data_IF_071888703495
#
_entry.id   IF_071888703495
#
_cell.length_a   1.000
_cell.length_b   1.000
_cell.length_c   1.000
_cell.angle_alpha   90.00
_cell.angle_beta   90.00
_cell.angle_gamma   90.00
#
_symmetry.space_group_name_H-M   'P 1'
#
loop_
_entity.id
_entity.type
_entity.pdbx_description
1 polymer ?
#
# COMPACT_ATOMS: atom_id res chain seq x y z
N UNK A 1 1.28 -4.61 26.16
CA UNK A 1 1.04 -3.84 24.90
C UNK A 1 2.85 -3.00 24.74
N UNK A 2 3.82 -3.46 23.34
CA UNK A 2 5.25 -3.17 23.21
C UNK A 2 4.98 -1.86 22.54
N UNK A 3 5.61 -1.12 23.15
CA UNK A 3 5.75 0.53 22.48
C UNK A 3 6.98 -0.09 21.12
N UNK A 4 6.38 0.20 19.74
CA UNK A 4 7.59 0.16 18.98
C UNK A 4 7.82 1.64 18.86
N UNK A 5 9.27 1.91 19.75
CA UNK A 5 9.90 3.26 19.78
C UNK A 5 10.37 2.90 18.25
N UNK A 6 10.33 4.22 17.88
CA UNK A 6 10.91 4.30 16.56
C UNK A 6 12.44 4.67 16.88
N UNK A 7 13.02 3.83 15.65
CA UNK A 7 14.45 2.85 15.61
C UNK A 7 15.37 4.51 15.53
N UNK A 8 16.31 4.65 15.99
CA UNK A 8 16.89 5.94 15.51
C UNK A 8 17.73 5.57 14.68
N UNK A 9 17.53 6.82 13.62
CA UNK A 9 17.55 6.79 12.22
C UNK A 9 19.17 6.77 11.89
N UNK A 10 19.92 6.61 13.17
CA UNK A 10 21.78 6.43 12.77
C UNK A 10 21.54 4.67 13.33
N UNK A 11 21.09 3.96 13.25
CA UNK A 11 21.02 2.63 13.42
C UNK A 11 19.98 1.69 12.50
N UNK A 12 20.90 1.31 11.05
CA UNK A 12 20.22 0.38 10.12
C UNK A 12 18.69 1.21 9.25
N UNK A 13 19.35 1.35 8.03
CA UNK A 13 17.72 1.50 7.37
C UNK A 13 16.45 0.73 7.40
N UNK A 14 15.68 1.74 7.68
CA UNK A 14 14.04 1.11 8.08
C UNK A 14 13.75 0.04 6.86
N UNK A 15 13.25 -0.85 6.99
CA UNK A 15 12.86 -1.96 6.50
C UNK A 15 11.29 -1.67 5.36
N UNK A 16 10.89 -2.49 5.03
CA UNK A 16 10.21 -2.43 3.53
C UNK A 16 9.05 -2.26 5.06
N UNK A 17 7.72 -1.03 4.58
CA UNK A 17 6.67 -0.89 5.37
C UNK A 17 5.39 -1.91 4.72
N UNK A 18 5.06 -2.12 5.28
CA UNK A 18 3.29 -2.92 4.84
C UNK A 18 2.00 -2.89 5.57
N UNK A 19 1.64 -2.33 4.84
CA UNK A 19 -0.08 -1.41 5.39
C UNK A 19 -1.07 -2.12 5.08
N UNK A 20 -1.10 -3.32 5.79
CA UNK A 20 -2.30 -4.53 5.30
C UNK A 20 -3.66 -4.76 6.28
N UNK A 21 -3.96 -3.71 7.30
CA UNK A 21 -5.37 -3.02 7.81
C UNK A 21 -6.01 -1.99 7.34
N UNK A 22 -6.89 -2.12 7.03
CA UNK A 22 -7.88 -1.12 6.68
C UNK A 22 -9.02 -0.75 8.07
N UNK A 23 -9.09 -0.15 9.22
CA UNK A 23 -9.66 0.26 9.86
C UNK A 23 -10.66 1.31 9.57
N UNK A 24 -10.82 1.89 8.20
CA UNK A 24 -12.14 2.95 8.08
C UNK A 24 -13.46 1.67 7.46
N UNK A 25 -14.14 2.01 8.19
CA UNK A 25 -16.09 1.47 8.09
C UNK A 25 -16.68 2.31 7.25
N UNK A 26 -16.67 3.28 7.34
CA UNK A 26 -17.87 4.21 7.22
C UNK A 26 -17.24 5.48 6.31
N UNK A 27 -18.13 6.19 5.11
CA UNK A 27 -17.80 7.26 4.86
C UNK A 27 -18.74 8.47 5.19
N UNK A 28 -18.30 9.93 5.22
CA UNK A 28 -19.87 10.32 5.59
C UNK A 28 -20.34 11.01 4.37
N UNK A 29 -19.68 10.58 3.33
CA UNK A 29 -20.48 10.61 1.41
C UNK A 29 -20.73 9.00 1.04
N UNK A 30 -21.70 8.60 0.89
CA UNK A 30 -22.13 7.25 1.03
C UNK A 30 -21.51 6.66 -0.35
N UNK A 31 -21.22 7.77 -1.60
CA UNK A 31 -20.39 7.17 -3.05
C UNK A 31 -19.32 7.36 -2.53
N UNK A 32 -18.47 7.62 -1.75
CA UNK A 32 -17.31 7.53 -1.25
C UNK A 32 -16.80 6.05 -0.57
N UNK A 33 -18.30 5.46 0.10
CA UNK A 33 -17.47 4.03 0.15
C UNK A 33 -17.32 3.00 -0.20
N UNK A 34 -18.00 3.23 -1.49
CA UNK A 34 -16.81 2.53 -2.26
C UNK A 34 -14.96 2.05 -2.79
N UNK A 35 -14.46 3.86 -2.21
CA UNK A 35 -12.93 3.50 -1.90
C UNK A 35 -12.99 2.67 -0.28
N UNK A 36 -13.46 2.54 0.48
CA UNK A 36 -13.45 1.52 1.30
C UNK A 36 -13.03 -0.34 1.04
N UNK A 37 -13.75 -0.44 -0.30
CA UNK A 37 -13.67 -1.81 -0.41
C UNK A 37 -12.08 -2.14 -1.22
N UNK A 38 -11.59 -3.12 -0.99
CA UNK A 38 -10.00 -3.68 -1.80
C UNK A 38 -10.04 -3.62 -2.91
N UNK A 39 -11.23 -3.04 -3.51
CA UNK A 39 -11.49 -3.27 -5.16
C UNK A 39 -11.01 -2.73 -5.84
N UNK A 40 -10.19 -2.36 -6.70
CA UNK A 40 -9.43 -1.09 -7.27
C UNK A 40 -10.42 -0.90 -8.73
N UNK A 41 -11.39 -1.54 -8.84
CA UNK A 41 -12.98 -1.36 -10.14
C UNK A 41 -13.07 -0.83 -9.54
N UNK A 42 -14.38 -0.65 -8.33
CA UNK A 42 -15.23 0.30 -8.18
C UNK A 42 -14.92 1.59 -7.50
N UNK A 43 -14.97 2.47 -8.20
CA UNK A 43 -14.40 4.07 -7.64
C UNK A 43 -15.10 4.83 -7.45
N UNK A 44 -14.95 5.51 -6.34
CA UNK A 44 -15.43 7.01 -5.59
C UNK A 44 -15.20 8.35 -7.06
N UNK A 45 -16.00 8.51 -7.50
CA UNK A 45 -15.94 9.50 -8.65
C UNK A 45 -16.45 10.68 -8.43
N UNK A 46 -15.46 11.51 -7.58
CA UNK A 46 -16.02 13.27 -7.30
C UNK A 46 -15.58 14.07 -8.73
N UNK A 47 -16.89 14.93 -8.63
CA UNK A 47 -16.46 16.22 -9.56
C UNK A 47 -15.62 17.02 -9.35
N UNK A 48 -15.12 17.86 -10.20
CA UNK A 48 -14.18 19.47 -10.33
C UNK A 48 -14.71 20.04 -9.06
N UNK A 49 -13.66 20.92 -8.54
CA UNK A 49 -14.42 22.18 -7.68
C UNK A 49 -13.55 21.26 -6.03
N UNK A 50 -14.30 21.95 -5.04
CA UNK A 50 -13.24 21.99 -3.83
C UNK A 50 -13.84 20.62 -3.38
N UNK A 51 -13.58 19.57 -2.59
CA UNK A 51 -13.52 18.22 -2.24
C UNK A 51 -13.19 17.86 -0.69
N UNK A 52 -13.92 17.66 0.01
CA UNK A 52 -14.09 17.19 1.49
C UNK A 52 -14.57 16.08 1.61
N UNK A 53 -13.66 14.83 1.58
CA UNK A 53 -14.15 13.31 2.10
C UNK A 53 -13.83 13.14 3.56
N UNK A 54 -14.59 12.59 3.82
CA UNK A 54 -14.40 11.84 5.34
C UNK A 54 -14.83 10.32 5.40
N UNK A 55 -13.84 9.71 5.90
CA UNK A 55 -13.48 8.24 6.05
C UNK A 55 -13.48 7.83 7.96
N UNK A 56 -14.71 7.23 8.27
CA UNK A 56 -14.44 6.89 9.77
C UNK A 56 -14.04 5.73 10.43
N UNK A 57 -13.82 5.11 11.31
CA UNK A 57 -13.54 3.88 12.13
C UNK A 57 -14.68 3.53 12.62
N UNK A 58 -15.00 2.23 13.10
CA UNK A 58 -16.10 1.90 14.28
C UNK A 58 -16.05 1.81 15.54
N UNK A 59 -14.35 2.50 15.97
CA UNK A 59 -14.04 2.97 17.33
C UNK A 59 -13.05 3.56 16.89
N UNK A 60 -11.97 4.17 18.58
CA UNK A 60 -10.82 4.58 18.38
C UNK A 60 -9.90 3.66 18.19
N UNK A 61 -8.46 4.03 17.15
CA UNK A 61 -7.76 3.28 16.44
C UNK A 61 -6.74 4.02 16.36
N UNK A 62 -6.23 3.06 16.44
CA UNK A 62 -4.38 3.51 16.30
C UNK A 62 -4.10 3.51 14.95
N UNK A 63 -3.34 4.54 14.45
CA UNK A 63 -3.41 4.42 12.75
C UNK A 63 -1.61 5.22 12.77
N UNK A 64 -0.79 4.31 11.62
CA UNK A 64 0.67 5.33 11.46
C UNK A 64 0.30 4.99 10.20
N UNK A 65 -0.49 4.63 9.23
CA UNK A 65 -0.28 4.91 7.75
C UNK A 65 -1.52 5.31 7.18
N UNK A 66 -1.97 6.02 6.07
CA UNK A 66 -2.66 6.00 5.23
C UNK A 66 -2.20 5.60 3.33
N UNK A 67 -3.15 4.62 2.75
CA UNK A 67 -2.72 3.97 2.06
C UNK A 67 -4.18 4.82 0.64
N UNK A 68 -3.04 5.10 -0.39
CA UNK A 68 -4.31 5.82 -1.66
C UNK A 68 -4.16 4.87 -2.91
N UNK A 69 -5.17 4.34 -3.49
CA UNK A 69 -4.34 3.32 -4.84
C UNK A 69 -5.81 3.77 -5.71
N UNK A 70 -5.36 3.41 -7.00
CA UNK A 70 -6.37 3.03 -7.91
C UNK A 70 -7.16 4.47 -8.11
N UNK A 71 -6.39 5.49 -8.59
CA UNK A 71 -7.15 7.05 -8.20
C UNK A 71 -6.42 7.97 -9.48
N UNK A 72 -6.99 8.66 -9.96
CA UNK A 72 -6.95 9.95 -10.45
C UNK A 72 -6.41 10.94 -10.03
N UNK A 73 -5.63 10.97 -9.49
CA UNK A 73 -5.35 12.72 -8.64
C UNK A 73 -3.98 13.20 -9.19
N UNK A 74 -3.68 13.03 -9.98
CA UNK A 74 -1.97 13.32 -10.85
C UNK A 74 -2.25 14.78 -11.18
N UNK A 75 -1.31 15.53 -10.74
CA UNK A 75 -1.09 16.81 -10.50
C UNK A 75 -2.37 17.63 -9.45
N UNK A 76 -2.51 17.05 -8.94
CA UNK A 76 -3.57 17.79 -7.44
C UNK A 76 -2.68 17.39 -5.65
N UNK A 77 -3.39 18.10 -5.50
CA UNK A 77 -2.44 18.56 -3.73
C UNK A 77 -3.68 17.85 -2.99
N UNK A 78 -3.62 17.00 -2.30
CA UNK A 78 -4.20 16.29 -1.31
C UNK A 78 -3.91 16.53 0.14
N UNK A 79 -4.47 17.47 0.98
CA UNK A 79 -4.00 18.10 2.27
C UNK A 79 -4.75 16.72 3.34
N UNK A 80 -3.91 15.66 3.57
CA UNK A 80 -4.81 14.55 4.67
C UNK A 80 -4.74 14.59 5.92
N UNK A 81 -6.22 14.93 6.30
CA UNK A 81 -5.70 15.48 8.00
C UNK A 81 -6.61 14.19 8.80
N UNK A 82 -6.42 13.82 10.59
CA UNK A 82 -7.00 13.10 11.13
C UNK A 82 -7.78 13.95 12.04
N UNK A 83 -9.08 13.35 12.88
CA UNK A 83 -9.00 13.45 13.78
C UNK A 83 -9.72 12.22 15.06
N UNK A 84 -9.57 13.00 16.70
CA UNK A 84 -9.70 12.07 17.51
C UNK A 84 -11.04 11.59 17.67
N UNK A 85 -12.15 12.14 17.38
CA UNK A 85 -13.30 11.62 17.41
C UNK A 85 -13.90 12.57 15.95
N UNK A 86 -15.11 11.98 15.85
CA UNK A 86 -15.86 12.40 14.85
C UNK A 86 -16.63 13.37 14.53
N UNK A 87 -16.53 14.34 13.88
CA UNK A 87 -16.80 15.50 13.55
C UNK A 87 -15.57 16.73 14.59
N UNK A 88 -14.79 16.14 14.75
CA UNK A 88 -13.52 16.32 15.79
C UNK A 88 -12.77 17.51 14.90
N UNK A 89 -11.87 18.32 15.71
CA UNK A 89 -10.53 19.36 15.55
C UNK A 89 -10.10 18.22 14.27
N UNK A 90 -10.20 18.84 13.23
CA UNK A 90 -8.46 18.08 12.01
C UNK A 90 -7.22 18.14 12.58
N UNK A 91 -6.29 17.60 12.52
CA UNK A 91 -4.86 17.82 12.84
C UNK A 91 -4.40 17.41 11.24
N UNK A 92 -3.71 18.18 10.86
CA UNK A 92 -3.08 17.99 9.65
C UNK A 92 -1.54 16.56 9.84
N UNK A 93 -1.76 15.70 9.18
CA UNK A 93 -1.04 14.44 8.72
C UNK A 93 0.41 15.00 7.69
N UNK A 94 -0.23 15.38 6.87
CA UNK A 94 0.50 15.63 5.32
C UNK A 94 -0.12 16.61 4.22
N UNK A 95 0.61 16.80 3.32
CA UNK A 95 -0.03 17.55 2.29
C UNK A 95 0.81 16.92 1.04
N UNK A 96 0.05 15.80 -0.06
CA UNK A 96 0.39 15.23 -1.07
C UNK A 96 0.33 15.58 -2.07
N UNK A 97 1.28 15.92 -3.11
CA UNK A 97 1.62 16.57 -4.43
C UNK A 97 1.78 14.91 -5.40
N UNK A 98 0.73 15.07 -6.07
CA UNK A 98 0.49 13.71 -6.42
C UNK A 98 1.28 13.57 -8.21
N UNK A 99 2.44 13.52 -8.37
CA UNK A 99 2.98 13.27 -10.06
C UNK A 99 2.43 12.81 -10.57
N UNK A 100 1.68 11.44 -10.32
CA UNK A 100 1.28 10.37 -11.57
C UNK A 100 0.38 10.08 -10.58
N UNK A 101 -0.80 8.49 -11.15
CA UNK A 101 -1.50 8.15 -10.74
C UNK A 101 -0.94 6.64 -9.61
N UNK A 102 0.18 6.37 -9.52
CA UNK A 102 0.81 5.22 -8.63
C UNK A 102 0.67 5.58 -7.49
N UNK A 103 0.08 4.38 -6.85
CA UNK A 103 -0.25 3.80 -4.95
C UNK A 103 0.87 5.29 -4.36
N UNK A 104 0.48 5.38 -3.26
CA UNK A 104 0.59 5.81 -2.03
C UNK A 104 0.52 5.61 -0.78
N UNK A 105 1.39 5.34 0.38
CA UNK A 105 1.13 5.26 1.63
C UNK A 105 1.94 5.96 2.26
N UNK A 106 1.32 7.06 2.90
CA UNK A 106 2.04 8.05 4.17
C UNK A 106 2.06 7.23 4.91
N UNK A 107 3.74 7.65 6.03
CA UNK A 107 3.16 6.87 7.23
C UNK A 107 3.94 8.35 7.90
N UNK A 108 3.66 7.97 9.41
CA UNK A 108 3.70 9.34 9.98
C UNK A 108 3.73 8.56 11.47
N UNK A 109 3.43 8.93 12.91
CA UNK A 109 4.04 8.68 14.05
C UNK A 109 2.67 8.47 14.59
N UNK A 110 2.55 7.07 15.40
CA UNK A 110 0.99 6.42 15.38
C UNK A 110 0.31 7.71 16.51
N UNK A 111 -1.08 7.80 15.66
CA UNK A 111 -2.15 8.74 16.35
C UNK A 111 -3.56 7.92 16.68
N UNK A 112 -3.95 8.24 17.99
CA UNK A 112 -5.30 7.36 17.54
C UNK A 112 -6.56 8.29 17.27
N UNK A 113 -7.14 7.80 16.27
CA UNK A 113 -7.82 8.30 15.33
C UNK A 113 -9.37 7.47 15.46
N UNK A 114 -10.21 8.72 15.21
CA UNK A 114 -11.85 8.14 14.73
C UNK A 114 -12.40 8.55 13.00
N UNK A 115 -11.49 9.26 12.54
CA UNK A 115 -11.74 9.98 10.96
C UNK A 115 -10.38 10.40 10.56
N UNK A 116 -10.52 10.13 9.03
CA UNK A 116 -9.20 10.13 7.96
C UNK A 116 -10.33 11.54 7.00
N UNK A 117 -9.90 12.51 7.01
CA UNK A 117 -10.18 13.57 5.73
C UNK A 117 -9.37 14.02 4.97
N UNK A 118 -9.53 13.55 3.29
CA UNK A 118 -8.75 14.38 2.15
C UNK A 118 -9.75 15.38 2.09
N UNK A 119 -8.66 16.50 1.45
CA UNK A 119 -8.88 17.68 1.53
C UNK A 119 -8.65 18.46 0.04
N UNK A 120 -8.99 18.64 -1.17
CA UNK A 120 -8.59 18.69 -2.00
C UNK A 120 -9.32 19.73 -2.98
N UNK A 121 -8.74 20.20 -3.65
CA UNK A 121 -9.02 20.52 -5.48
C UNK A 121 -9.24 20.27 -6.20
N UNK A 122 -10.14 19.42 -6.39
CA UNK A 122 -9.84 19.03 -8.24
C UNK A 122 -10.22 20.35 -9.16
N UNK A 123 -9.24 19.87 -10.52
CA UNK A 123 -9.19 20.56 -11.73
C UNK A 123 -10.42 20.60 -12.15
N UNK A 124 -10.30 18.57 -12.11
CA UNK A 124 -11.77 18.28 -13.50
C UNK A 124 -12.37 17.25 -12.10
N UNK A 125 -12.63 16.39 -13.20
CA UNK A 125 -13.86 15.51 -12.18
C UNK A 125 -12.41 14.11 -12.29
N UNK A 126 -12.46 13.18 -10.86
CA UNK A 126 -11.57 12.68 -10.65
C UNK A 126 -11.62 11.06 -10.34
N UNK A 127 -10.68 10.42 -9.87
CA UNK A 127 -11.03 9.44 -9.29
C UNK A 127 -10.38 8.47 -7.86
N UNK A 128 -11.02 8.02 -7.27
CA UNK A 128 -10.13 7.64 -5.73
C UNK A 128 -10.87 5.86 -6.05
N UNK A 129 -10.08 4.98 -5.92
CA UNK A 129 -10.33 3.32 -5.86
C UNK A 129 -10.11 2.41 -4.32
N UNK A 130 -9.47 2.82 -3.51
CA UNK A 130 -8.76 2.49 -2.77
C UNK A 130 -8.27 3.74 -1.61
N UNK A 131 -8.92 3.48 -0.39
CA UNK A 131 -8.17 4.06 0.84
C UNK A 131 -7.83 3.22 1.94
N UNK A 132 -6.92 3.07 2.44
CA UNK A 132 -6.73 2.45 3.88
C UNK A 132 -6.42 3.45 4.68
N UNK A 133 -6.21 3.22 6.10
CA UNK A 133 -5.53 3.58 7.29
C UNK A 133 -5.78 2.58 8.49
N UNK A 134 -4.25 2.32 9.12
CA UNK A 134 -3.91 1.44 9.82
C UNK A 134 -2.98 1.63 10.31
N UNK A 135 -2.47 0.25 10.91
CA UNK A 135 -1.37 0.19 11.20
C UNK A 135 -0.03 -0.77 10.32
N UNK A 136 1.00 0.23 10.03
CA UNK A 136 1.95 -0.88 9.08
C UNK A 136 2.28 -1.54 9.81
N UNK A 137 2.91 -2.52 9.46
CA UNK A 137 4.02 -4.01 9.32
C UNK A 137 5.11 -3.06 9.18
N UNK A 138 6.18 -2.94 10.20
CA UNK A 138 7.53 -2.07 9.97
C UNK A 138 8.57 -3.78 9.47
N UNK A 139 9.36 -3.64 8.60
CA UNK A 139 9.83 -5.15 8.52
C UNK A 139 11.25 -4.68 9.36
N UNK A 140 11.81 -5.61 10.10
CA UNK A 140 13.34 -5.10 10.85
C UNK A 140 14.15 -5.48 10.22
N UNK A 141 14.59 -5.61 8.74
CA UNK A 141 15.16 -5.91 7.85
C UNK A 141 14.69 -5.35 6.58
N UNK A 142 16.18 -4.73 5.60
CA UNK A 142 16.00 -4.51 4.52
C UNK A 142 15.57 -5.95 3.85
N UNK A 143 14.96 -5.46 2.52
CA UNK A 143 14.57 -6.90 1.49
C UNK A 143 15.95 -7.40 0.85
N UNK A 144 16.43 -8.96 0.62
CA UNK A 144 16.99 -9.13 0.83
C UNK A 144 17.37 -9.23 -0.88
N UNK A 145 18.84 -8.91 -1.35
CA UNK A 145 18.61 -8.61 -2.88
C UNK A 145 18.10 -9.21 -4.41
N UNK A 146 18.03 -9.01 -5.28
CA UNK A 146 17.65 -9.88 -6.01
C UNK A 146 15.86 -9.76 -6.45
N UNK A 147 15.47 -8.59 -6.11
CA UNK A 147 14.11 -8.45 -6.05
C UNK A 147 14.03 -7.39 -7.33
N UNK A 148 13.19 -7.01 -7.90
CA UNK A 148 12.90 -6.29 -8.85
C UNK A 148 12.12 -4.98 -8.05
N UNK A 149 12.73 -3.59 -8.04
CA UNK A 149 11.70 -2.56 -7.51
C UNK A 149 10.50 -2.21 -8.22
N UNK A 150 9.56 -2.15 -7.54
CA UNK A 150 8.55 -1.76 -7.60
C UNK A 150 7.69 -1.48 -9.45
N UNK A 151 8.53 0.01 -9.32
CA UNK A 151 8.26 1.24 -10.15
C UNK A 151 8.94 0.36 -11.79
N UNK A 152 9.70 -0.74 -11.35
CA UNK A 152 10.48 -1.27 -12.99
C UNK A 152 9.89 -2.79 -13.21
N UNK A 153 8.70 -3.22 -12.16
CA UNK A 153 8.19 -4.37 -12.06
C UNK A 153 7.30 -4.86 -13.35
N UNK A 154 7.30 -3.97 -14.07
CA UNK A 154 5.95 -4.77 -15.27
C UNK A 154 6.01 -5.82 -15.34
N UNK A 155 4.86 -6.75 -15.52
CA UNK A 155 4.33 -7.83 -15.79
C UNK A 155 3.29 -7.20 -17.30
N UNK A 156 3.89 -7.52 -18.23
CA UNK A 156 3.00 -6.99 -20.08
C UNK A 156 2.71 -8.93 -20.17
N UNK A 157 1.73 -9.08 -20.57
CA UNK A 157 1.23 -9.71 -21.46
C UNK A 157 1.02 -9.53 -22.49
N UNK A 158 1.99 -9.95 -23.26
CA UNK A 158 1.53 -9.60 -25.23
C UNK A 158 1.27 -10.57 -26.17
N UNK A 159 0.22 -10.29 -27.02
CA UNK A 159 -0.15 -10.69 -28.17
C UNK A 159 1.45 -10.92 -29.13
N UNK A 160 1.72 -11.68 -30.06
CA UNK A 160 2.16 -11.10 -31.04
C UNK A 160 2.43 -12.36 -32.36
N UNK A 161 1.52 -11.85 -33.85
CA UNK A 161 1.41 -12.20 -34.54
C UNK A 161 2.72 -12.25 -35.62
N UNK A 162 3.31 -13.41 -36.18
CA UNK A 162 4.25 -13.56 -37.25
C UNK A 162 3.57 -14.24 -37.97
N UNK A 163 3.83 -14.03 -39.67
CA UNK A 163 3.59 -14.80 -40.60
C UNK A 163 4.42 -16.17 -40.66
N UNK A 164 3.60 -17.21 -41.79
CA UNK A 164 4.38 -18.26 -41.87
C UNK A 164 5.91 -18.30 -42.43
N UNK A 165 6.35 -17.14 -42.61
CA UNK A 165 7.66 -17.04 -43.42
C UNK A 165 8.78 -16.17 -41.62
N UNK A 166 7.75 -16.14 -40.49
CA UNK A 166 8.72 -15.88 -39.85
C UNK A 166 8.96 -14.19 -39.54
N UNK A 167 8.47 -13.07 -40.53
CA UNK A 167 7.89 -12.21 -40.57
C UNK A 167 7.13 -11.44 -38.98
N UNK A 168 7.82 -10.84 -38.31
CA UNK A 168 7.00 -9.77 -37.37
C UNK A 168 5.77 -9.02 -38.19
N UNK A 169 4.35 -9.76 -37.71
CA UNK A 169 3.11 -8.26 -38.63
C UNK A 169 2.88 -7.49 -37.13
N UNK A 170 3.08 -7.85 -35.95
CA UNK A 170 2.71 -7.26 -35.03
C UNK A 170 2.87 -7.26 -33.63
N UNK A 171 2.70 -6.39 -32.28
CA UNK A 171 2.31 -7.00 -30.89
C UNK A 171 1.14 -5.84 -30.06
N UNK A 172 0.55 -6.71 -29.44
CA UNK A 172 -0.32 -6.13 -29.05
C UNK A 172 -0.45 -6.60 -27.52
N UNK A 173 -0.53 -5.35 -27.00
CA UNK A 173 -1.04 -5.74 -25.35
C UNK A 173 -1.83 -5.91 -24.94
N UNK A 174 -2.26 -7.32 -24.31
CA UNK A 174 -3.27 -7.82 -23.72
C UNK A 174 -3.61 -7.38 -22.25
N UNK A 175 -2.39 -7.64 -21.55
CA UNK A 175 -2.69 -7.31 -20.13
C UNK A 175 -1.22 -6.50 -19.31
N UNK A 176 -1.41 -5.66 -18.68
CA UNK A 176 -0.54 -5.07 -18.09
C UNK A 176 -0.53 -4.63 -16.73
N UNK A 177 0.55 -4.75 -15.75
CA UNK A 177 0.01 -5.52 -14.62
C UNK A 177 1.63 -5.23 -14.06
N UNK A 178 1.88 -4.88 -12.49
CA UNK A 178 3.38 -4.99 -11.83
C UNK A 178 3.32 -7.02 -10.84
N UNK A 179 4.50 -7.31 -10.93
CA UNK A 179 4.75 -8.61 -10.27
C UNK A 179 6.08 -8.20 -9.67
N UNK A 180 5.87 -8.87 -8.62
CA UNK A 180 7.86 -8.59 -8.06
C UNK A 180 7.94 -9.67 -6.75
N UNK A 181 9.08 -9.98 -6.70
CA UNK A 181 9.27 -11.15 -5.34
C UNK A 181 10.09 -10.34 -4.11
N UNK A 182 9.60 -10.57 -3.51
CA UNK A 182 10.07 -10.13 -1.63
C UNK A 182 10.68 -10.82 -0.79
N UNK A 183 12.09 -10.97 -0.26
CA UNK A 183 12.77 -12.00 0.07
C UNK A 183 13.37 -11.18 1.28
N UNK A 184 12.82 -11.88 2.56
CA UNK A 184 13.73 -11.32 4.01
C UNK A 184 14.84 -12.77 4.25
N UNK A 185 15.47 -12.71 5.01
CA UNK A 185 16.32 -13.80 5.89
C UNK A 185 17.24 -12.95 6.98
N UNK A 186 16.83 -14.03 7.85
CA UNK A 186 18.02 -13.71 9.45
C UNK A 186 16.48 -13.05 10.14
N UNK A 187 15.26 -13.02 9.77
CA UNK A 187 14.56 -12.49 10.72
C UNK A 187 14.00 -12.93 12.00
N UNK A 188 13.96 -12.48 13.61
CA UNK A 188 13.50 -13.04 14.54
C UNK A 188 12.50 -14.33 14.39
N UNK A 189 12.43 -15.37 14.61
CA UNK A 189 11.44 -16.35 15.12
C UNK A 189 10.32 -15.39 15.54
N UNK A 190 10.45 -15.10 16.79
CA UNK A 190 9.13 -14.39 17.77
C UNK A 190 8.88 -12.85 17.10
N UNK A 191 9.49 -12.22 15.91
CA UNK A 191 8.70 -11.33 15.08
C UNK A 191 8.16 -12.13 14.14
N UNK A 192 8.43 -12.70 13.66
CA UNK A 192 7.92 -14.23 12.39
C UNK A 192 6.44 -14.40 13.03
N UNK A 193 5.89 -14.73 14.66
CA UNK A 193 5.08 -16.02 15.06
C UNK A 193 4.11 -14.53 15.61
N UNK A 194 5.05 -13.17 16.30
CA UNK A 194 3.79 -12.15 16.81
C UNK A 194 3.57 -11.22 16.02
N UNK A 195 3.86 -10.82 14.99
CA UNK A 195 3.64 -9.59 13.97
C UNK A 195 3.57 -9.73 13.07
N UNK A 196 4.34 -10.82 12.42
CA UNK A 196 4.37 -11.04 10.77
C UNK A 196 3.29 -12.01 10.63
N UNK A 197 3.32 -12.82 11.69
CA UNK A 197 1.92 -13.76 11.36
C UNK A 197 0.80 -13.15 10.85
N UNK A 198 -0.12 -11.96 11.81
CA UNK A 198 -1.12 -11.42 11.68
C UNK A 198 -1.37 -10.95 9.99
N UNK A 199 -0.11 -10.22 9.33
CA UNK A 199 -0.37 -10.06 8.09
C UNK A 199 0.07 -11.31 7.43
N UNK A 200 0.14 -12.35 7.53
CA UNK A 200 0.22 -13.28 6.68
C UNK A 200 -1.71 -13.82 6.49
N UNK A 201 -2.06 -13.15 7.98
CA UNK A 201 -3.39 -14.29 7.34
C UNK A 201 -4.06 -12.95 7.18
N UNK A 202 -3.77 -11.93 6.97
CA UNK A 202 -4.78 -10.71 6.52
C UNK A 202 -4.61 -10.91 4.88
N UNK A 203 -3.32 -11.13 4.10
CA UNK A 203 -2.68 -11.44 2.94
C UNK A 203 -3.19 -12.50 2.33
N UNK A 204 -4.09 -13.60 3.10
CA UNK A 204 -4.41 -14.58 2.24
C UNK A 204 -6.18 -13.93 1.87
N UNK A 205 -6.83 -12.84 2.39
CA UNK A 205 -8.03 -12.56 1.81
C UNK A 205 -7.92 -10.96 1.26
N UNK A 206 -7.33 -10.05 1.44
CA UNK A 206 -7.25 -8.93 1.20
C UNK A 206 -5.39 -8.47 0.36
N UNK A 207 -5.43 -7.58 -0.25
CA UNK A 207 -5.02 -6.83 -0.69
C UNK A 207 -3.84 -6.19 0.44
N UNK A 208 -2.95 -5.58 0.02
CA UNK A 208 -2.28 -4.55 0.81
C UNK A 208 -1.20 -3.69 0.29
N UNK A 209 -0.72 -2.30 0.95
CA UNK A 209 0.38 -1.61 0.56
C UNK A 209 1.50 -1.81 0.91
N UNK A 210 2.68 -1.69 0.50
CA UNK A 210 4.00 -2.45 0.43
C UNK A 210 4.96 -0.94 0.21
N UNK A 211 5.50 -0.54 0.61
CA UNK A 211 6.61 0.80 0.54
C UNK A 211 7.46 0.12 0.65
N UNK A 212 8.78 -0.50 -0.44
CA UNK A 212 10.31 -1.56 0.31
C UNK A 212 11.29 -0.72 0.42
N UNK A 213 11.20 0.46 0.33
CA UNK A 213 12.45 1.30 1.01
C UNK A 213 11.94 2.67 1.10
N UNK A 214 11.21 2.39 2.55
CA UNK A 214 10.39 4.31 2.73
C UNK A 214 11.41 5.39 2.85
N UNK A 215 12.83 5.11 3.53
CA UNK A 215 13.89 6.29 3.21
C UNK A 215 14.95 6.72 1.98
N UNK A 216 14.55 5.89 1.48
CA UNK A 216 15.45 6.44 0.05
C UNK A 216 13.98 6.51 -1.03
N UNK A 217 13.25 5.97 -1.49
CA UNK A 217 12.22 5.93 -2.83
C UNK A 217 10.93 5.72 -1.70
N UNK A 218 10.44 6.96 -1.30
CA UNK A 218 9.09 7.44 -0.78
C UNK A 218 8.12 7.40 -1.69
N UNK A 219 8.13 7.49 -2.93
CA UNK A 219 7.54 7.40 -3.55
C UNK A 219 7.04 5.59 -4.49
N UNK A 220 7.90 5.17 -4.08
CA UNK A 220 7.80 3.03 -4.74
C UNK A 220 7.36 2.73 -3.93
N UNK A 221 6.05 2.63 -4.10
CA UNK A 221 4.65 1.81 -3.43
C UNK A 221 3.65 1.05 -4.61
N UNK A 222 3.63 -0.44 -3.73
CA UNK A 222 2.87 -0.69 -4.69
C UNK A 222 1.87 -1.43 -3.84
N UNK A 223 0.03 -1.58 -4.35
CA UNK A 223 -1.04 -1.94 -4.04
C UNK A 223 -1.30 -3.78 -4.92
N UNK A 224 -1.69 -4.53 -4.38
CA UNK A 224 -1.70 -5.85 -4.87
C UNK A 224 -1.80 -6.72 -3.65
N UNK A 225 -1.97 -8.09 -4.43
CA UNK A 225 -2.20 -9.38 -3.58
C UNK A 225 -0.94 -10.53 -3.64
N UNK A 226 -0.79 -11.43 -2.66
CA UNK A 226 -0.23 -12.24 -2.87
C UNK A 226 -1.08 -13.70 -3.70
N UNK A 227 0.48 -14.01 -4.31
CA UNK A 227 -0.22 -15.24 -5.79
C UNK A 227 -0.36 -16.61 -5.04
N UNK A 228 0.24 -16.84 -3.79
CA UNK A 228 0.20 -18.01 -3.18
C UNK A 228 0.52 -17.86 -1.07
N UNK A 229 0.05 -18.41 -0.47
CA UNK A 229 0.36 -18.99 0.89
C UNK A 229 1.69 -18.61 1.40
N UNK A 230 2.02 -17.18 1.64
CA UNK A 230 3.24 -17.20 2.60
C UNK A 230 4.04 -17.96 3.60
N UNK A 231 4.90 -18.89 3.37
CA UNK A 231 5.11 -19.76 4.13
C UNK A 231 6.75 -19.38 4.47
N UNK A 232 6.73 -19.19 5.96
CA UNK A 232 8.19 -18.51 6.63
C UNK A 232 8.83 -19.64 6.62
N UNK A 233 9.97 -19.99 6.29
CA UNK A 233 11.13 -21.00 6.49
C UNK A 233 12.19 -20.74 7.64
N UNK A 234 12.31 -21.88 8.29
CA UNK A 234 13.45 -22.08 9.48
C UNK A 234 14.69 -21.82 8.85
N UNK A 235 15.83 -21.15 9.04
CA UNK A 235 16.92 -21.39 8.71
C UNK A 235 17.59 -22.19 8.87
N UNK A 236 17.78 -23.35 9.72
CA UNK A 236 18.60 -24.37 10.43
C UNK A 236 18.60 -23.95 11.88
N UNK A 237 19.75 -24.82 12.44
CA UNK A 237 21.07 -24.88 13.05
C UNK A 237 20.88 -24.64 14.66
N UNK A 238 19.52 -24.61 15.05
CA UNK A 238 19.05 -24.34 16.74
C UNK A 238 19.04 -22.47 16.15
N UNK A 239 18.98 -21.93 15.76
CA UNK A 239 19.43 -20.60 15.70
C UNK A 239 17.53 -20.44 15.50
N UNK A 240 17.45 -18.93 16.13
CA UNK A 240 15.76 -18.08 16.15
C UNK A 240 15.53 -17.71 14.80
N UNK A 241 16.42 -17.91 13.42
CA UNK A 241 16.79 -17.40 12.39
C UNK A 241 15.32 -17.55 11.76
N UNK A 242 14.73 -17.00 10.63
CA UNK A 242 13.77 -17.89 9.79
C UNK A 242 14.03 -16.38 8.26
N UNK A 243 13.40 -17.48 7.14
CA UNK A 243 13.31 -16.35 5.85
C UNK A 243 12.24 -16.77 5.88
N UNK A 244 11.50 -15.24 4.52
CA UNK A 244 10.13 -15.76 4.36
C UNK A 244 10.44 -15.03 2.96
N UNK A 245 9.56 -15.14 2.05
CA UNK A 245 9.27 -14.65 1.12
C UNK A 245 8.28 -14.82 0.27
N UNK A 246 7.32 -14.07 -0.68
CA UNK A 246 6.31 -13.92 -1.32
C UNK A 246 6.39 -13.43 -2.81
N UNK A 247 5.65 -13.63 -3.61
CA UNK A 247 5.72 -13.13 -4.99
C UNK A 247 4.68 -12.35 -4.97
N UNK A 248 4.55 -10.90 -5.37
CA UNK A 248 2.72 -10.07 -5.24
C UNK A 248 2.62 -9.69 -6.86
N UNK A 249 1.46 -9.91 -7.23
CA UNK A 249 0.86 -8.82 -8.44
C UNK A 249 0.60 -7.62 -7.86
N UNK A 250 0.61 -6.99 -8.75
CA UNK A 250 0.19 -5.39 -8.01
C UNK A 250 -0.75 -4.81 -9.03
N UNK A 251 -1.13 -3.70 -8.80
CA UNK A 251 -2.28 -2.74 -9.54
C UNK A 251 -1.32 -2.05 -10.01
N UNK A 252 -1.52 -1.60 -11.33
CA UNK A 252 -0.72 -0.81 -12.19
C UNK A 252 -1.59 -0.19 -12.93
N UNK A 253 -1.76 1.57 -12.92
CA UNK A 253 -2.50 2.38 -13.84
C UNK A 253 -1.04 2.43 -14.62
N UNK A 254 -1.15 2.20 -15.71
CA UNK A 254 -0.05 2.59 -16.78
C UNK A 254 -0.92 3.40 -18.01
#
# INVERSE_FOLDING_TARGET
MTIITKADPTDNPSGALIGYTNLLTASTTSAAEKALTPNTYERYEPSSGALTVKFQTSAEADVNFIGIAAHALSGESVLVQTAATVGGALTTVDEITFSDNSPIMLNFDTRTIREVALIVTLSAASEIGVIYAGLALQMPRDIYGGHTPVDLAAKTGFQATQSESGQILGKTIIKQGLETSFNWKLLDDQFIRNDFKLFIISARTAPFFIKWRPDFYSNAVAYGEVNHDIKPQNMGGGHRFMSVGFTMSAHADL
#
